data_IF_039258877249
#
_entry.id   IF_039258877249
#
_cell.length_a   1.000
_cell.length_b   1.000
_cell.length_c   1.000
_cell.angle_alpha   90.00
_cell.angle_beta   90.00
_cell.angle_gamma   90.00
#
_symmetry.space_group_name_H-M   'P 1'
#
loop_
_entity.id
_entity.type
_entity.pdbx_description
1 polymer ?
#
# COMPACT_ATOMS: atom_id res chain seq x y z
N UNK A 1 -24.59 14.69 -2.04
CA UNK A 1 -25.27 13.36 -1.45
C UNK A 1 -24.10 13.12 -0.21
N UNK A 2 -25.38 13.26 0.76
CA UNK A 2 -24.36 12.49 2.19
C UNK A 2 -24.59 11.48 2.47
N UNK A 3 -23.31 10.42 3.34
CA UNK A 3 -23.55 8.93 3.22
C UNK A 3 -24.07 8.39 3.71
N UNK A 4 -25.53 7.78 3.12
CA UNK A 4 -26.58 7.08 3.38
C UNK A 4 -27.52 6.91 2.12
N UNK A 5 -27.32 7.22 0.78
CA UNK A 5 -27.79 7.10 -0.43
C UNK A 5 -27.30 6.07 -1.03
N UNK A 6 -28.12 4.80 -0.41
CA UNK A 6 -27.89 3.25 -1.04
C UNK A 6 -26.77 2.74 -1.75
N UNK A 7 -25.45 3.18 -0.89
CA UNK A 7 -24.06 2.11 -1.19
C UNK A 7 -24.60 0.76 -0.28
N UNK A 8 -24.02 -0.43 -0.14
CA UNK A 8 -24.32 -1.83 -0.01
C UNK A 8 -23.48 -1.70 1.77
N UNK A 9 -23.97 -2.64 2.49
CA UNK A 9 -23.38 -2.54 3.57
C UNK A 9 -22.12 -2.81 3.80
N UNK A 10 -21.18 -2.21 4.79
CA UNK A 10 -19.60 -2.15 4.41
C UNK A 10 -18.97 -3.81 5.00
N UNK A 11 -18.63 -4.88 4.07
CA UNK A 11 -18.13 -6.03 4.12
C UNK A 11 -16.82 -5.81 5.64
N UNK A 12 -17.23 -7.46 6.24
CA UNK A 12 -15.75 -7.59 7.44
C UNK A 12 -14.64 -7.31 6.38
N UNK A 13 -14.20 -7.02 6.56
CA UNK A 13 -12.44 -7.11 6.04
C UNK A 13 -11.67 -8.15 6.90
N UNK A 14 -10.75 -8.81 6.08
CA UNK A 14 -9.90 -10.07 6.86
C UNK A 14 -8.50 -9.91 6.63
N UNK A 15 -8.07 -8.63 6.50
CA UNK A 15 -6.69 -8.00 6.05
C UNK A 15 -5.57 -8.75 6.65
N UNK A 16 -5.50 -9.02 7.98
CA UNK A 16 -4.47 -9.83 8.36
C UNK A 16 -4.47 -11.15 8.34
N UNK A 17 -5.08 -11.84 8.21
CA UNK A 17 -5.23 -12.97 7.58
C UNK A 17 -5.08 -13.15 6.00
N UNK A 18 -5.50 -12.41 5.40
CA UNK A 18 -4.57 -12.19 3.63
C UNK A 18 -3.51 -11.76 4.00
N UNK A 19 -2.78 -11.06 4.72
CA UNK A 19 -1.44 -10.60 4.80
C UNK A 19 -0.78 -12.35 5.21
N UNK A 20 -0.93 -12.39 6.28
CA UNK A 20 -0.13 -13.88 6.92
C UNK A 20 -0.27 -15.22 5.56
N UNK A 21 -1.29 -14.64 4.91
CA UNK A 21 -1.29 -15.75 3.86
C UNK A 21 -0.37 -15.49 2.36
N UNK A 22 -0.47 -13.95 2.01
CA UNK A 22 0.39 -13.67 1.02
C UNK A 22 2.00 -13.53 1.66
N UNK A 23 2.21 -13.71 3.36
CA UNK A 23 3.98 -13.77 3.70
C UNK A 23 4.28 -15.06 3.38
N UNK A 24 3.11 -15.82 3.87
CA UNK A 24 4.10 -17.63 3.52
C UNK A 24 4.00 -18.12 2.16
N UNK A 25 2.85 -16.92 1.28
CA UNK A 25 2.93 -17.76 -0.06
C UNK A 25 4.10 -17.00 -0.50
N UNK A 26 4.35 -15.63 -0.67
CA UNK A 26 5.76 -15.03 -1.14
C UNK A 26 6.81 -15.99 -0.59
N UNK A 27 6.81 -16.25 0.82
CA UNK A 27 8.46 -17.21 0.95
C UNK A 27 8.58 -18.13 0.16
N UNK A 28 7.15 -19.03 -0.38
CA UNK A 28 7.46 -20.40 -1.09
C UNK A 28 7.43 -19.67 -2.71
N UNK A 29 7.31 -18.46 -2.90
CA UNK A 29 7.36 -17.68 -3.86
C UNK A 29 8.46 -17.62 -4.81
N UNK A 30 9.25 -16.67 -3.65
CA UNK A 30 10.13 -15.99 -3.75
C UNK A 30 11.83 -16.89 -4.44
N UNK A 31 12.08 -17.98 -4.42
CA UNK A 31 12.81 -19.35 -4.25
C UNK A 31 12.64 -19.31 -6.35
N UNK A 32 11.69 -18.78 -6.45
CA UNK A 32 11.62 -18.68 -7.82
C UNK A 32 11.73 -17.30 -8.79
N UNK A 33 12.39 -16.05 -8.16
CA UNK A 33 13.11 -14.90 -8.28
C UNK A 33 13.96 -15.42 -9.58
N UNK A 34 14.11 -14.61 -10.45
CA UNK A 34 15.03 -14.57 -11.89
C UNK A 34 14.65 -15.94 -12.42
N UNK A 35 13.83 -17.01 -12.44
CA UNK A 35 13.40 -17.95 -13.30
C UNK A 35 12.25 -17.18 -14.62
N UNK A 36 12.38 -17.75 -15.41
CA UNK A 36 11.31 -17.59 -16.12
C UNK A 36 10.22 -19.00 -16.11
N UNK A 37 9.35 -18.38 -16.60
CA UNK A 37 8.15 -19.48 -16.12
C UNK A 37 7.92 -20.13 -17.44
N UNK A 38 9.16 -21.24 -18.07
CA UNK A 38 8.91 -21.60 -19.18
C UNK A 38 9.05 -23.23 -18.97
N UNK A 39 8.69 -24.24 -19.38
CA UNK A 39 9.54 -25.67 -19.65
C UNK A 39 9.08 -26.25 -18.34
N UNK A 40 10.66 -26.67 -17.29
CA UNK A 40 10.86 -26.91 -15.71
C UNK A 40 10.41 -26.05 -15.17
N UNK A 41 10.52 -24.58 -14.92
CA UNK A 41 10.28 -23.93 -14.61
C UNK A 41 9.29 -23.46 -13.98
N UNK A 42 8.74 -23.48 -14.98
CA UNK A 42 6.98 -23.43 -15.52
C UNK A 42 6.03 -24.84 -14.29
N UNK A 43 6.88 -26.12 -13.94
CA UNK A 43 6.44 -26.88 -13.76
C UNK A 43 6.64 -26.82 -11.92
N UNK A 44 8.00 -26.20 -11.54
CA UNK A 44 7.96 -26.22 -10.68
C UNK A 44 7.27 -25.02 -9.65
N UNK A 45 6.85 -23.85 -10.68
CA UNK A 45 5.91 -22.31 -10.14
C UNK A 45 4.94 -23.15 -9.92
N UNK A 46 4.10 -23.62 -10.75
CA UNK A 46 3.08 -24.70 -10.23
C UNK A 46 2.87 -25.35 -9.19
N UNK A 47 3.74 -25.90 -8.99
CA UNK A 47 3.67 -27.11 -7.10
C UNK A 47 3.76 -25.71 -6.57
N UNK A 48 4.64 -24.95 -6.72
CA UNK A 48 4.87 -23.73 -5.84
C UNK A 48 3.58 -22.81 -5.73
N UNK A 49 3.19 -22.11 -6.16
CA UNK A 49 1.37 -22.33 -6.20
C UNK A 49 0.24 -23.13 -5.78
N UNK A 50 0.10 -24.42 -6.06
CA UNK A 50 -0.46 -25.21 -6.10
C UNK A 50 -0.58 -25.28 -4.32
N UNK A 51 1.18 -25.44 -3.57
CA UNK A 51 1.50 -25.25 -2.33
C UNK A 51 0.99 -24.44 -1.23
N UNK A 52 1.26 -22.77 -2.00
CA UNK A 52 0.75 -21.96 -1.16
C UNK A 52 -0.53 -21.89 -1.19
N UNK A 53 -1.60 -22.46 -2.01
CA UNK A 53 -3.02 -22.11 -1.99
C UNK A 53 -3.89 -23.41 -1.99
N UNK A 54 -3.24 -24.61 -1.78
CA UNK A 54 -3.30 -26.15 -1.49
C UNK A 54 -4.28 -26.78 -2.66
N UNK A 55 -3.91 -26.18 -3.58
CA UNK A 55 -4.77 -26.15 -5.06
C UNK A 55 -3.93 -27.53 -5.27
N UNK A 56 -4.36 -28.28 -6.13
CA UNK A 56 -4.04 -29.34 -7.34
C UNK A 56 -2.88 -28.78 -8.03
N UNK A 57 -1.44 -29.04 -8.46
CA UNK A 57 -0.63 -28.03 -8.97
C UNK A 57 -0.64 -28.31 -10.86
N UNK A 58 -1.17 -29.43 -11.09
CA UNK A 58 -2.09 -29.37 -12.32
C UNK A 58 -3.19 -28.70 -12.84
N UNK A 59 -4.25 -28.62 -11.29
CA UNK A 59 -5.01 -28.18 -11.40
C UNK A 59 -5.24 -26.93 -12.51
N UNK A 60 -6.37 -26.45 -13.03
CA UNK A 60 -6.60 -25.52 -14.02
C UNK A 60 -6.45 -24.06 -13.69
N UNK A 61 -7.19 -24.07 -11.74
CA UNK A 61 -6.47 -22.69 -11.62
C UNK A 61 -5.24 -21.78 -11.47
N UNK A 62 -4.80 -23.13 -11.20
CA UNK A 62 -3.12 -23.03 -11.15
C UNK A 62 -2.20 -22.94 -12.22
N UNK A 63 -2.41 -23.47 -13.05
CA UNK A 63 -2.04 -23.39 -14.32
C UNK A 63 -1.91 -22.40 -15.24
N UNK A 64 -3.39 -21.97 -15.04
CA UNK A 64 -3.41 -20.88 -15.88
C UNK A 64 -3.26 -19.44 -15.25
N UNK A 65 -3.12 -19.75 -14.01
CA UNK A 65 -2.48 -18.44 -13.00
C UNK A 65 -0.74 -18.33 -13.38
N UNK A 66 -0.25 -19.61 -13.86
CA UNK A 66 1.37 -19.24 -13.89
C UNK A 66 1.68 -19.01 -15.50
N UNK A 67 0.49 -19.58 -16.35
CA UNK A 67 0.48 -18.77 -17.91
C UNK A 67 0.15 -17.61 -17.59
N UNK A 68 -0.14 -17.04 -17.04
CA UNK A 68 -0.62 -15.14 -17.24
C UNK A 68 0.42 -14.73 -16.85
N UNK A 69 1.59 -15.05 -16.00
CA UNK A 69 3.15 -14.56 -15.84
C UNK A 69 3.23 -14.06 -17.41
N UNK A 70 4.01 -13.13 -17.05
CA UNK A 70 5.26 -12.62 -18.17
C UNK A 70 5.90 -13.90 -18.54
N UNK A 71 6.26 -13.92 -19.74
CA UNK A 71 7.26 -14.95 -20.05
C UNK A 71 8.74 -14.28 -20.27
N UNK A 72 9.45 -13.95 -19.08
CA UNK A 72 9.99 -13.08 -18.81
C UNK A 72 10.97 -13.60 -17.10
N UNK A 73 12.08 -13.20 -17.21
CA UNK A 73 12.49 -13.63 -15.02
C UNK A 73 11.91 -12.95 -14.33
N UNK A 74 10.91 -13.67 -13.53
CA UNK A 74 10.67 -12.99 -12.52
C UNK A 74 10.76 -12.02 -11.74
N UNK A 75 10.80 -10.87 -11.49
CA UNK A 75 11.38 -10.26 -10.42
C UNK A 75 10.83 -10.55 -9.31
N UNK A 76 11.47 -10.29 -7.80
CA UNK A 76 10.92 -9.82 -6.39
C UNK A 76 9.38 -8.94 -6.82
N UNK A 77 9.17 -8.08 -7.40
CA UNK A 77 7.67 -7.90 -7.26
C UNK A 77 6.51 -8.44 -8.47
N UNK A 78 6.89 -8.90 -9.40
CA UNK A 78 5.49 -9.91 -9.63
C UNK A 78 5.40 -11.09 -8.45
N UNK A 79 6.25 -11.62 -7.86
CA UNK A 79 6.19 -12.92 -6.99
C UNK A 79 5.29 -12.08 -5.66
N UNK A 80 5.76 -10.96 -5.82
CA UNK A 80 5.23 -10.42 -4.24
C UNK A 80 3.46 -10.00 -5.00
N UNK A 81 3.34 -9.55 -5.90
CA UNK A 81 2.27 -9.26 -6.39
C UNK A 81 1.31 -10.74 -6.35
N UNK A 82 1.86 -11.71 -7.08
CA UNK A 82 0.93 -12.71 -7.26
C UNK A 82 1.13 -13.17 -5.86
N UNK A 83 1.68 -13.01 -5.19
CA UNK A 83 1.04 -13.84 -3.94
C UNK A 83 0.43 -13.12 -2.73
N UNK A 84 0.02 -11.52 -2.84
CA UNK A 84 -0.89 -10.98 -2.80
C UNK A 84 -2.39 -11.35 -2.86
N UNK A 85 -2.53 -11.58 -4.67
CA UNK A 85 -3.56 -12.24 -5.02
C UNK A 85 -3.91 -13.61 -4.86
N UNK A 86 -2.77 -14.47 -4.80
CA UNK A 86 -3.75 -15.82 -4.48
C UNK A 86 -3.81 -15.63 -2.67
N UNK A 87 -3.27 -14.66 -2.27
CA UNK A 87 -3.87 -14.38 -0.77
C UNK A 87 -5.37 -14.84 -0.48
N UNK A 88 -5.66 -12.73 -1.12
CA UNK A 88 -7.10 -13.12 -1.44
C UNK A 88 -7.91 -13.99 -2.05
N UNK A 89 -7.89 -14.63 -3.02
CA UNK A 89 -8.29 -15.30 -4.49
C UNK A 89 -8.35 -16.48 -3.71
N UNK A 90 -8.07 -17.29 -2.97
CA UNK A 90 -7.57 -18.68 -2.66
C UNK A 90 -8.81 -19.31 -3.03
N UNK A 91 -10.06 -18.85 -2.66
CA UNK A 91 -11.17 -19.78 -2.72
C UNK A 91 -11.56 -19.99 -4.64
N UNK A 92 -10.70 -18.84 -5.45
CA UNK A 92 -11.36 -19.13 -6.55
C UNK A 92 -9.97 -19.83 -7.26
N UNK A 93 -8.78 -20.10 -6.97
CA UNK A 93 -7.96 -21.16 -7.52
C UNK A 93 -8.20 -22.40 -7.37
N UNK A 94 -8.31 -22.88 -6.16
CA UNK A 94 -9.22 -23.94 -5.64
C UNK A 94 -10.62 -24.70 -6.07
N UNK A 95 -11.44 -23.75 -6.51
CA UNK A 95 -12.77 -24.08 -7.67
C UNK A 95 -12.15 -23.97 -9.58
N UNK A 96 -10.80 -24.09 -9.57
CA UNK A 96 -10.11 -24.10 -10.86
C UNK A 96 -10.05 -22.50 -11.98
N UNK A 97 -10.67 -21.95 -10.67
CA UNK A 97 -10.22 -19.99 -11.64
C UNK A 97 -9.29 -19.72 -11.74
N UNK A 98 -8.68 -18.77 -12.72
CA UNK A 98 -7.76 -18.10 -12.18
C UNK A 98 -7.02 -17.30 -11.53
N UNK A 99 -5.81 -16.56 -11.27
CA UNK A 99 -5.83 -15.50 -10.79
C UNK A 99 -4.97 -14.72 -11.29
N UNK A 100 -5.60 -13.82 -11.74
CA UNK A 100 -4.98 -13.01 -13.31
C UNK A 100 -4.38 -11.29 -12.71
N UNK A 101 -3.77 -10.94 -12.78
CA UNK A 101 -3.48 -9.21 -12.90
C UNK A 101 -4.73 -8.72 -13.22
N UNK A 102 -5.15 -7.59 -12.28
CA UNK A 102 -6.34 -6.58 -12.68
C UNK A 102 -7.23 -6.26 -13.90
N UNK A 103 -7.71 -6.52 -14.28
CA UNK A 103 -8.23 -6.05 -15.89
C UNK A 103 -9.32 -5.21 -16.16
N UNK A 104 -9.96 -5.15 -15.19
CA UNK A 104 -11.50 -4.68 -15.29
C UNK A 104 -11.63 -4.82 -14.08
N UNK A 105 -12.94 -3.91 -13.78
CA UNK A 105 -13.67 -4.56 -12.20
C UNK A 105 -15.04 -5.23 -12.54
N UNK A 106 -14.50 -6.16 -11.71
CA UNK A 106 -15.91 -7.05 -12.20
C UNK A 106 -17.55 -7.00 -11.64
N UNK A 107 -18.22 -5.96 -10.67
CA UNK A 107 -18.36 -5.22 -9.98
C UNK A 107 -18.42 -4.00 -9.15
N UNK A 108 -19.53 -3.11 -8.91
CA UNK A 108 -19.35 -2.48 -7.73
C UNK A 108 -19.11 -3.15 -6.18
N UNK A 109 -18.14 -2.88 -5.68
CA UNK A 109 -17.40 -3.24 -4.44
C UNK A 109 -16.68 -2.65 -3.55
N UNK A 110 -16.75 -3.13 -2.15
CA UNK A 110 -16.29 -2.00 -1.43
C UNK A 110 -14.61 -2.91 -1.24
N UNK A 111 -13.28 -1.89 -1.28
CA UNK A 111 -12.23 -2.48 -1.52
C UNK A 111 -11.59 -2.08 -0.65
N UNK A 112 -10.55 -2.78 0.23
CA UNK A 112 -9.79 -2.16 1.47
C UNK A 112 -8.57 -2.00 1.02
N UNK A 113 -7.86 -0.52 0.95
CA UNK A 113 -6.57 0.18 0.81
C UNK A 113 -5.65 -0.18 2.09
N UNK A 114 -4.35 0.14 1.45
CA UNK A 114 -3.32 0.64 2.85
C UNK A 114 -2.78 1.96 2.04
N UNK A 115 -2.74 2.96 2.39
CA UNK A 115 -1.77 4.15 2.16
C UNK A 115 -0.39 3.99 2.17
N UNK A 116 0.31 4.56 1.14
CA UNK A 116 1.82 3.73 0.70
C UNK A 116 2.36 4.87 1.26
N UNK A 117 2.46 6.19 0.54
CA UNK A 117 2.81 7.34 0.58
C UNK A 117 1.95 7.94 0.05
N UNK A 118 2.34 9.59 1.17
CA UNK A 118 1.59 10.89 0.28
C UNK A 118 2.69 12.25 0.29
N UNK A 119 2.93 12.95 -0.60
CA UNK A 119 3.50 13.91 -1.16
C UNK A 119 2.44 14.94 -1.88
N UNK A 120 2.98 16.40 -1.37
CA UNK A 120 2.80 17.60 -1.58
C UNK A 120 2.58 17.64 -3.65
N UNK A 121 1.65 17.83 -3.76
CA UNK A 121 1.17 17.82 -5.83
C UNK A 121 0.40 18.78 -5.81
N UNK A 122 0.55 19.46 -7.20
CA UNK A 122 -0.71 20.12 -7.87
C UNK A 122 -1.30 18.98 -8.61
N UNK A 123 -2.48 18.95 -8.67
CA UNK A 123 -3.96 18.49 -10.06
C UNK A 123 -3.52 19.20 -11.04
N UNK A 124 -3.90 18.37 -12.37
CA UNK A 124 -4.18 19.07 -13.56
C UNK A 124 -4.40 20.47 -13.57
N UNK A 125 -5.14 20.96 -12.84
CA UNK A 125 -5.76 22.37 -12.96
C UNK A 125 -5.27 23.36 -12.32
N UNK A 126 -3.99 22.51 -11.59
CA UNK A 126 -2.66 23.47 -10.85
C UNK A 126 -2.84 23.89 -9.40
N UNK A 127 -3.96 23.56 -8.74
CA UNK A 127 -4.48 23.45 -7.48
C UNK A 127 -3.81 22.25 -6.64
N UNK A 128 -3.27 23.25 -5.56
CA UNK A 128 -2.79 22.25 -4.30
C UNK A 128 -3.23 21.45 -3.38
N UNK A 129 -2.69 20.48 -3.33
CA UNK A 129 -2.88 19.31 -2.47
C UNK A 129 -1.73 18.24 -2.41
N UNK A 130 -2.56 17.21 -2.77
CA UNK A 130 -1.61 15.67 -2.14
C UNK A 130 -1.92 14.55 -3.47
N UNK A 131 -0.71 14.29 -3.83
CA UNK A 131 -0.88 13.27 -3.98
C UNK A 131 -0.42 11.62 -3.46
N UNK A 132 -0.97 10.82 -3.31
CA UNK A 132 -1.40 9.50 -2.36
C UNK A 132 -1.13 8.18 -3.30
N UNK A 133 -0.07 7.78 -3.19
CA UNK A 133 -0.09 5.92 -3.44
C UNK A 133 -0.66 5.51 -2.44
N UNK A 134 -1.71 4.32 -3.14
CA UNK A 134 -2.24 3.35 -2.62
C UNK A 134 -2.67 2.37 -3.09
N UNK A 135 -2.20 1.18 -2.19
CA UNK A 135 -2.27 -0.48 -2.32
C UNK A 135 -3.82 -0.98 -2.43
N UNK A 136 -4.71 -1.59 -3.13
CA UNK A 136 -6.03 -2.52 -2.83
C UNK A 136 -4.93 -4.03 -2.00
N UNK A 137 -5.58 -4.03 -0.91
CA UNK A 137 -5.35 -5.38 -0.18
C UNK A 137 -5.98 -5.67 0.17
N UNK A 138 -7.18 -6.50 -0.85
CA UNK A 138 -8.70 -7.51 -1.23
C UNK A 138 -8.84 -7.27 -2.00
N UNK A 139 -10.08 -7.65 -2.65
CA UNK A 139 -11.01 -7.74 -3.55
C UNK A 139 -11.01 -7.65 -5.05
N UNK A 140 -11.25 -7.12 -6.10
CA UNK A 140 -10.99 -7.71 -7.22
C UNK A 140 -9.78 -7.12 -7.62
N UNK A 141 -9.59 -6.06 -7.06
CA UNK A 141 -8.45 -5.32 -7.82
C UNK A 141 -7.13 -5.50 -6.88
N UNK A 142 -7.25 -6.61 -5.70
CA UNK A 142 -6.19 -6.83 -5.06
C UNK A 142 -4.36 -6.78 -5.58
N UNK A 143 -3.86 -5.97 -4.93
CA UNK A 143 -2.46 -5.73 -5.33
C UNK A 143 -2.20 -4.79 -6.39
N UNK A 144 -3.09 -4.24 -7.16
CA UNK A 144 -3.31 -3.17 -7.83
C UNK A 144 -2.89 -1.78 -6.95
N UNK A 145 -1.96 -0.90 -7.51
CA UNK A 145 -1.45 0.30 -6.77
C UNK A 145 -2.09 1.29 -7.50
N UNK A 146 -2.38 2.18 -7.28
CA UNK A 146 -2.82 3.58 -7.51
C UNK A 146 -2.81 4.64 -6.93
N UNK A 147 -2.66 5.77 -7.86
CA UNK A 147 -2.38 7.41 -7.33
C UNK A 147 -3.45 7.83 -7.48
N UNK A 148 -4.23 8.44 -6.23
CA UNK A 148 -5.23 9.38 -6.14
C UNK A 148 -4.50 10.81 -5.55
N UNK A 149 -4.96 12.24 -6.25
CA UNK A 149 -4.87 13.54 -5.73
C UNK A 149 -6.39 13.93 -4.43
N UNK A 150 -5.48 14.45 -3.63
CA UNK A 150 -6.38 14.55 -2.46
C UNK A 150 -6.24 16.07 -2.12
N UNK A 151 -7.59 17.16 -1.80
CA UNK A 151 -7.31 18.66 -1.56
C UNK A 151 -6.81 18.72 -0.15
N UNK A 152 -6.37 19.62 0.36
CA UNK A 152 -6.36 19.71 1.83
C UNK A 152 -7.34 19.67 2.67
N UNK A 153 -8.68 20.08 2.26
CA UNK A 153 -9.74 20.00 2.55
C UNK A 153 -10.55 18.26 2.89
N UNK A 154 -10.07 17.72 1.76
CA UNK A 154 -10.25 16.41 1.37
C UNK A 154 -9.74 15.42 3.17
N UNK A 155 -8.50 15.73 2.86
CA UNK A 155 -7.47 15.40 4.14
C UNK A 155 -7.75 15.67 5.46
N UNK A 156 -8.28 16.88 5.68
CA UNK A 156 -8.53 17.54 6.95
C UNK A 156 -9.88 16.41 7.42
N UNK A 157 -10.54 16.30 6.71
CA UNK A 157 -11.90 15.70 6.28
C UNK A 157 -11.46 13.87 7.29
N UNK A 158 -10.80 13.22 5.79
CA UNK A 158 -10.34 11.90 6.11
C UNK A 158 -9.42 11.40 7.16
N UNK A 159 -8.53 12.38 7.75
CA UNK A 159 -7.75 12.44 9.08
C UNK A 159 -8.85 12.31 10.14
N UNK A 160 -9.53 12.54 10.12
CA UNK A 160 -10.64 12.33 11.60
C UNK A 160 -11.14 10.67 11.43
N UNK A 161 -11.20 10.31 10.15
CA UNK A 161 -11.71 9.34 10.15
C UNK A 161 -10.49 8.06 10.54
N UNK A 162 -9.70 8.47 10.10
CA UNK A 162 -8.73 8.07 9.93
C UNK A 162 -8.02 7.62 11.42
N UNK A 163 -8.65 7.93 12.11
CA UNK A 163 -8.19 8.13 13.58
C UNK A 163 -7.38 9.20 14.05
N UNK A 164 -7.20 10.48 13.45
CA UNK A 164 -6.34 11.60 14.00
C UNK A 164 -7.60 12.18 15.17
N UNK A 165 -6.89 13.29 15.47
CA UNK A 165 -8.19 14.05 16.45
C UNK A 165 -7.69 15.72 16.17
N UNK A 166 -8.56 16.42 16.72
CA UNK A 166 -8.55 17.68 16.80
C UNK A 166 -7.23 18.11 17.71
N UNK A 167 -7.67 17.69 18.66
CA UNK A 167 -7.12 17.56 20.12
C UNK A 167 -5.07 17.58 19.77
N UNK A 168 -4.59 18.69 20.01
CA UNK A 168 -3.24 19.24 19.80
C UNK A 168 -2.83 18.29 20.42
N UNK A 169 -3.18 17.59 21.56
CA UNK A 169 -2.56 16.54 22.61
C UNK A 169 -2.82 15.46 22.58
N UNK A 170 -3.41 14.72 21.60
CA UNK A 170 -3.46 13.14 21.37
C UNK A 170 -3.20 12.90 20.01
N UNK A 171 -3.90 13.20 18.47
CA UNK A 171 -3.25 12.37 17.63
C UNK A 171 -3.36 13.42 16.43
N UNK A 172 -2.56 14.80 16.87
CA UNK A 172 -2.94 15.69 15.54
C UNK A 172 -2.27 15.66 14.16
N UNK A 173 -2.26 15.43 13.02
CA UNK A 173 -2.00 15.48 11.97
C UNK A 173 -1.57 16.46 11.54
N UNK A 174 0.47 16.14 11.64
CA UNK A 174 1.55 17.50 11.55
C UNK A 174 2.13 17.25 10.14
N UNK A 175 1.65 16.06 9.46
CA UNK A 175 2.36 15.84 8.37
C UNK A 175 1.08 15.26 7.34
N UNK A 176 1.37 15.47 5.90
CA UNK A 176 0.26 14.91 5.23
C UNK A 176 0.82 13.44 4.77
N UNK A 177 2.26 13.25 4.92
CA UNK A 177 2.55 12.14 4.70
C UNK A 177 2.43 10.97 5.89
N UNK A 178 2.00 11.01 6.98
CA UNK A 178 1.53 10.63 8.36
C UNK A 178 0.57 9.96 7.97
N UNK A 179 -0.79 9.89 6.90
CA UNK A 179 -1.36 9.10 6.42
C UNK A 179 -0.73 7.65 6.04
N UNK A 180 0.07 7.69 5.57
CA UNK A 180 1.40 6.64 4.98
C UNK A 180 0.91 5.21 6.13
N UNK A 181 0.60 4.42 5.74
CA UNK A 181 0.15 2.80 6.46
C UNK A 181 -1.16 2.77 7.30
N UNK A 182 -2.00 3.75 6.56
CA UNK A 182 -2.89 3.93 7.69
C UNK A 182 -4.22 3.07 5.95
N UNK A 183 -5.41 2.31 7.06
CA UNK A 183 -6.03 1.78 5.93
C UNK A 183 -7.22 2.51 5.82
N UNK A 184 -8.18 2.18 5.01
CA UNK A 184 -9.57 2.63 4.69
C UNK A 184 -9.94 1.96 3.94
N UNK A 185 -11.43 1.62 3.56
CA UNK A 185 -12.05 1.26 2.60
C UNK A 185 -12.24 2.15 1.44
N UNK A 186 -12.44 2.09 0.20
CA UNK A 186 -13.00 2.59 -0.71
C UNK A 186 -13.83 2.09 -2.13
N UNK A 187 -14.93 2.52 -2.40
CA UNK A 187 -15.86 1.98 -3.08
C UNK A 187 -15.61 2.27 -4.71
N UNK A 188 -15.03 0.75 -4.92
CA UNK A 188 -14.79 0.79 -6.33
C UNK A 188 -15.85 0.31 -7.49
N UNK A 189 -15.84 1.44 -8.33
CA UNK A 189 -17.55 0.88 -9.44
C UNK A 189 -16.58 0.51 -10.78
N UNK A 190 -17.47 0.08 -10.75
CA UNK A 190 -16.95 -0.63 -12.91
C UNK A 190 -16.97 1.27 -13.86
N UNK A 191 -17.81 1.59 -13.32
CA UNK A 191 -18.08 3.07 -14.17
C UNK A 191 -16.70 3.77 -14.02
N UNK A 192 -16.28 4.05 -12.71
CA UNK A 192 -14.63 4.63 -12.52
C UNK A 192 -13.87 3.87 -13.07
N UNK A 193 -13.83 2.65 -13.09
CA UNK A 193 -12.60 1.84 -13.21
C UNK A 193 -12.58 1.36 -14.34
N UNK A 194 -12.35 1.83 -15.50
CA UNK A 194 -12.73 1.51 -16.95
C UNK A 194 -10.82 0.91 -17.28
N UNK A 195 -9.99 2.04 -16.77
CA UNK A 195 -8.22 1.14 -17.21
C UNK A 195 -7.81 1.03 -15.29
N UNK A 196 -8.41 1.60 -14.43
CA UNK A 196 -7.65 1.55 -13.24
C UNK A 196 -8.28 1.77 -11.89
N UNK A 197 -8.56 0.83 -10.92
CA UNK A 197 -9.56 0.73 -10.06
C UNK A 197 -9.49 2.16 -9.06
N UNK A 198 -10.84 3.14 -9.27
CA UNK A 198 -11.15 4.60 -8.95
C UNK A 198 -12.11 3.75 -7.76
N UNK A 199 -12.03 4.89 -7.31
CA UNK A 199 -13.41 5.24 -6.13
C UNK A 199 -13.74 6.81 -5.60
N UNK A 200 -15.25 7.03 -5.66
CA UNK A 200 -15.81 8.20 -5.20
C UNK A 200 -15.65 8.05 -3.78
N UNK A 201 -16.54 7.48 -3.37
CA UNK A 201 -16.73 7.43 -1.74
C UNK A 201 -15.70 6.47 -0.66
N UNK A 202 -15.68 6.82 0.62
CA UNK A 202 -14.46 6.29 1.30
C UNK A 202 -15.30 5.90 2.33
N UNK A 203 -14.62 5.30 3.17
CA UNK A 203 -15.06 4.87 4.79
C UNK A 203 -14.12 3.47 5.48
N UNK A 204 -14.16 4.38 6.69
CA UNK A 204 -12.81 3.52 7.84
C UNK A 204 -14.25 2.60 8.82
N UNK A 205 -14.13 1.44 8.37
CA UNK A 205 -14.90 0.76 9.50
C UNK A 205 -13.70 0.99 10.74
N UNK A 206 -14.68 -0.16 11.90
CA UNK A 206 -14.11 -0.12 13.00
C UNK A 206 -12.65 -1.00 13.19
N UNK A 207 -12.61 -2.09 12.31
CA UNK A 207 -11.36 -2.84 11.94
C UNK A 207 -10.62 -1.60 11.80
N UNK A 208 -10.41 -1.45 10.84
CA UNK A 208 -9.30 -0.69 10.17
C UNK A 208 -9.04 0.82 11.11
N UNK A 209 -10.04 0.95 12.04
CA UNK A 209 -9.82 2.27 12.89
C UNK A 209 -8.93 2.08 13.95
N UNK A 210 -8.93 0.39 14.33
CA UNK A 210 -8.34 -0.04 15.58
C UNK A 210 -7.06 -0.39 14.83
N UNK A 211 -6.70 -1.08 13.80
CA UNK A 211 -5.65 -0.92 13.18
C UNK A 211 -4.70 0.43 12.98
N UNK A 212 -5.22 1.19 12.22
CA UNK A 212 -5.22 2.80 12.10
C UNK A 212 -4.34 3.45 13.96
N UNK A 213 -5.27 2.99 14.51
CA UNK A 213 -4.92 3.56 16.13
C UNK A 213 -3.64 2.86 16.72
N UNK A 214 -3.36 1.59 16.04
CA UNK A 214 -1.67 1.23 16.65
C UNK A 214 -0.91 2.28 15.74
N UNK A 215 -0.95 2.17 14.64
CA UNK A 215 0.27 2.87 13.83
C UNK A 215 0.37 4.21 14.44
N UNK A 216 -1.08 5.01 14.83
CA UNK A 216 -0.57 6.39 15.64
C UNK A 216 0.04 6.47 16.65
N UNK A 217 -0.66 5.46 17.67
CA UNK A 217 0.17 5.30 19.07
C UNK A 217 1.25 5.19 19.19
N UNK A 218 2.22 3.87 17.92
CA UNK A 218 3.32 4.05 17.50
C UNK A 218 3.66 5.26 17.42
N UNK A 219 3.51 6.17 16.82
CA UNK A 219 3.93 7.32 16.27
C UNK A 219 4.25 8.35 17.05
N UNK A 220 2.93 8.48 17.78
CA UNK A 220 2.67 9.88 18.72
C UNK A 220 3.46 9.46 20.16
N UNK A 221 2.83 7.81 21.13
CA UNK A 221 3.02 7.52 22.06
C UNK A 221 4.56 6.79 22.35
N UNK A 222 5.33 6.39 21.04
CA UNK A 222 6.31 5.51 20.83
C UNK A 222 6.49 3.95 21.51
N UNK A 223 4.83 3.40 21.45
CA UNK A 223 4.46 2.06 21.90
C UNK A 223 4.54 1.40 20.68
N UNK A 224 5.47 0.65 20.99
CA UNK A 224 6.57 0.17 21.54
C UNK A 224 7.32 1.04 21.28
N UNK A 225 8.76 1.08 22.11
CA UNK A 225 9.45 2.42 21.71
C UNK A 225 10.72 2.54 20.30
N UNK A 226 10.85 3.80 20.49
CA UNK A 226 11.87 3.77 19.04
C UNK A 226 12.71 2.67 19.03
N UNK A 227 12.99 2.22 18.10
CA UNK A 227 14.10 1.12 18.21
C UNK A 227 15.50 1.25 18.22
N UNK A 228 15.91 2.68 17.41
CA UNK A 228 16.89 3.60 17.20
C UNK A 228 17.30 4.72 18.31
N UNK A 229 16.26 4.44 19.21
CA UNK A 229 16.03 5.44 20.34
C UNK A 229 16.13 6.95 19.77
N UNK A 230 15.61 7.25 18.62
CA UNK A 230 15.31 8.61 18.21
C UNK A 230 14.82 9.56 18.95
N UNK A 231 14.85 11.12 19.44
CA UNK A 231 14.60 11.64 20.61
C UNK A 231 13.50 13.09 19.24
N UNK A 232 13.53 13.21 17.89
CA UNK A 232 12.40 13.75 17.40
C UNK A 232 11.55 12.97 17.42
N UNK A 233 10.34 13.40 16.90
CA UNK A 233 8.81 13.24 16.39
C UNK A 233 8.65 12.07 15.03
N UNK A 234 8.07 10.81 15.10
CA UNK A 234 8.05 10.05 13.92
C UNK A 234 7.95 10.91 12.26
N UNK A 235 7.37 11.89 12.45
CA UNK A 235 7.14 12.21 11.37
C UNK A 235 8.29 13.04 10.37
N UNK A 236 9.27 13.39 11.51
CA UNK A 236 10.56 13.90 11.12
C UNK A 236 11.63 13.18 10.63
N UNK A 237 11.56 11.77 10.81
CA UNK A 237 12.25 10.81 11.59
C UNK A 237 12.81 10.17 9.61
N UNK A 238 14.35 10.02 9.78
CA UNK A 238 14.12 9.33 8.03
C UNK A 238 14.25 7.47 8.02
N UNK A 239 13.77 7.14 9.00
CA UNK A 239 13.41 5.42 8.68
C UNK A 239 12.70 5.66 7.90
N UNK A 240 12.32 4.41 6.90
CA UNK A 240 11.87 3.91 6.32
C UNK A 240 10.77 2.69 6.79
N UNK A 241 9.68 2.49 5.90
CA UNK A 241 9.07 1.00 6.64
C UNK A 241 9.34 -0.47 5.55
N UNK A 242 9.69 0.16 4.36
CA UNK A 242 9.67 -1.36 3.25
C UNK A 242 11.30 -1.13 3.36
N UNK A 243 12.66 -0.84 2.66
CA UNK A 243 13.69 -0.84 2.43
C UNK A 243 14.39 0.28 2.58
N UNK A 244 15.95 0.04 2.84
CA UNK A 244 16.84 1.12 3.03
C UNK A 244 17.13 1.35 4.75
N UNK A 245 18.44 1.65 4.86
CA UNK A 245 18.87 1.72 6.39
C UNK A 245 17.85 1.33 7.43
N UNK A 246 17.57 1.83 8.17
CA UNK A 246 16.65 1.51 9.32
C UNK A 246 15.03 1.54 9.37
N UNK A 247 15.04 0.05 9.16
CA UNK A 247 13.13 -0.42 9.00
C UNK A 247 12.63 -0.56 10.34
N UNK A 248 11.53 0.50 10.53
CA UNK A 248 10.66 0.98 11.36
C UNK A 248 9.06 0.78 10.51
N UNK A 249 8.28 -0.17 11.37
CA UNK A 249 6.77 -0.15 11.57
C UNK A 249 5.71 1.38 11.42
N UNK A 250 6.41 2.09 12.43
CA UNK A 250 6.09 3.36 12.84
C UNK A 250 6.76 4.73 11.80
N UNK A 251 7.36 4.29 10.40
CA UNK A 251 7.62 5.35 9.79
C UNK A 251 6.87 5.50 8.82
N UNK A 252 6.64 6.69 8.25
CA UNK A 252 6.03 7.52 7.67
C UNK A 252 6.32 7.44 5.40
N UNK A 253 7.52 6.98 5.43
CA UNK A 253 7.78 7.15 4.23
C UNK A 253 8.36 5.59 4.01
N UNK A 254 8.34 4.79 2.56
CA UNK A 254 8.79 3.43 2.10
C UNK A 254 10.24 3.23 1.97
N UNK A 255 10.88 4.07 1.90
CA UNK A 255 12.29 4.43 1.94
C UNK A 255 12.75 5.06 2.86
N UNK A 256 14.31 4.78 3.66
CA UNK A 256 14.83 5.48 4.50
C UNK A 256 15.54 6.59 3.97
N UNK A 257 15.64 7.55 4.60
CA UNK A 257 16.47 9.00 3.68
C UNK A 257 18.07 8.12 4.19
N UNK A 258 18.97 8.90 3.45
CA UNK A 258 20.17 8.76 3.50
C UNK A 258 20.80 10.26 3.77
N UNK A 259 21.79 9.98 4.42
CA UNK A 259 22.77 11.42 4.55
C UNK A 259 23.67 11.89 3.59
N UNK A 260 23.36 12.67 3.33
CA UNK A 260 24.29 13.34 1.76
C UNK A 260 24.44 15.18 1.70
N UNK A 261 25.39 15.36 0.67
CA UNK A 261 25.47 16.88 0.80
C UNK A 261 24.39 17.38 -0.43
N UNK A 262 23.80 18.37 0.51
CA UNK A 262 22.23 19.36 -0.16
C UNK A 262 23.00 20.08 -1.25
N UNK A 263 22.36 20.15 -2.89
CA UNK A 263 22.36 20.87 -3.73
C UNK A 263 22.40 22.82 -3.28
N UNK A 264 21.16 22.36 -2.76
CA UNK A 264 20.05 24.03 -2.17
C UNK A 264 21.12 24.26 -0.97
N UNK A 265 21.59 24.33 -0.07
CA UNK A 265 21.77 24.53 1.39
C UNK A 265 23.41 23.78 1.64
N UNK A 266 23.96 23.62 0.49
CA UNK A 266 25.23 22.94 0.97
C UNK A 266 25.84 22.99 2.26
N UNK A 267 24.64 22.16 2.86
CA UNK A 267 25.27 21.18 3.81
C UNK A 267 24.87 20.08 3.84
N UNK A 268 25.02 19.08 5.19
CA UNK A 268 24.82 17.56 4.82
C UNK A 268 23.42 17.74 5.34
N UNK A 269 22.92 16.87 4.77
CA UNK A 269 21.08 16.49 5.20
C UNK A 269 20.56 15.38 4.64
N UNK A 270 19.54 15.01 5.14
CA UNK A 270 18.48 13.65 4.74
C UNK A 270 18.37 13.99 3.32
N UNK A 271 18.42 12.88 2.69
CA UNK A 271 18.15 13.42 1.24
C UNK A 271 17.21 12.05 0.84
N UNK A 272 16.27 11.58 0.35
CA UNK A 272 15.40 11.04 -0.11
C UNK A 272 15.28 10.26 -1.62
N UNK A 273 16.07 8.97 -1.33
CA UNK A 273 16.54 8.13 -2.66
C UNK A 273 15.43 7.92 -3.93
N UNK A 274 13.85 7.94 -3.47
CA UNK A 274 12.48 8.38 -4.13
C UNK A 274 12.79 9.17 -5.50
N UNK A 275 13.49 10.25 -5.02
CA UNK A 275 13.38 11.48 -5.73
C UNK A 275 14.42 11.32 -6.74
N UNK A 276 15.57 10.86 -6.43
CA UNK A 276 16.37 11.17 -7.54
C UNK A 276 17.12 12.28 -7.80
N UNK A 277 16.85 13.38 -6.74
CA UNK A 277 17.87 14.42 -6.79
C UNK A 277 18.31 14.77 -5.31
N UNK A 278 19.52 15.29 -5.33
CA UNK A 278 20.71 15.80 -3.86
C UNK A 278 19.86 16.98 -3.31
N UNK A 279 18.59 17.15 -3.12
CA UNK A 279 18.02 18.43 -1.95
C UNK A 279 17.31 17.87 -1.25
N UNK A 280 18.07 18.38 0.41
CA UNK A 280 17.67 17.98 1.46
C UNK A 280 15.93 17.82 1.77
N UNK A 281 15.49 16.94 2.51
CA UNK A 281 14.37 16.94 3.13
C UNK A 281 13.59 19.07 3.48
N UNK A 282 14.82 19.29 4.80
CA UNK A 282 14.52 20.30 5.05
C UNK A 282 14.06 21.61 4.17
N UNK A 283 15.04 21.63 3.04
CA UNK A 283 15.09 22.51 2.30
C UNK A 283 13.93 22.29 1.23
N UNK A 284 13.13 21.42 1.32
CA UNK A 284 12.13 20.85 0.27
C UNK A 284 11.15 21.64 1.47
N UNK A 285 10.62 21.45 2.68
CA UNK A 285 9.28 21.74 3.65
C UNK A 285 10.02 23.40 3.38
N UNK A 286 10.55 24.37 3.29
CA UNK A 286 10.63 25.39 3.29
C UNK A 286 9.99 25.95 1.59
N UNK A 287 10.29 25.31 0.80
CA UNK A 287 9.40 25.44 -0.83
C UNK A 287 8.18 25.27 -0.57
N UNK A 288 7.84 23.93 -0.37
CA UNK A 288 6.36 24.03 -0.33
C UNK A 288 5.43 24.45 0.58
N UNK A 289 5.50 25.36 1.43
CA UNK A 289 5.36 26.43 2.62
C UNK A 289 5.53 27.92 2.00
N UNK A 290 5.75 28.27 0.65
CA UNK A 290 5.48 29.24 -0.34
C UNK A 290 4.57 28.70 -1.22
#
# INVERSE_FOLDING_TARGET
>A
MKPGDGLPPLPKFKCRAAEKRRDAAFEILERHRGKVPAGDAFRELCAAVGAATLAPADGRGVVETVRSLPPAPLSRRELWLLAWRLADRLPDIRKGRAVRPWSRQPADEWVPFEILSGAAARNRAGDHGFRYALRAIGGAPCAEEITAWWSRARIARMALDLGFTRDRRRFPLQDPAQLARLRFAGFVTVELSAERPAFRFTAVPPGFRTYNQKILKQRFHRVPPCPEAFDHPCHLCPAGYAAGGVVCQAAIRPRALYLGQCISCQREGWLDPARGDEVCDDCRKIVLRQ
#
